data_IF_181463718877
#
_entry.id   IF_181463718877
#
_cell.length_a   1.000
_cell.length_b   1.000
_cell.length_c   1.000
_cell.angle_alpha   90.00
_cell.angle_beta   90.00
_cell.angle_gamma   90.00
#
_symmetry.space_group_name_H-M   'P 1'
#
loop_
_entity.id
_entity.type
_entity.pdbx_description
1 polymer ?
#
# COMPACT_ATOMS: atom_id res chain seq x y z
N UNK A 1 61.74 21.12 38.55
CA UNK A 1 61.01 19.99 37.26
C UNK A 1 59.84 19.51 37.78
N UNK A 2 59.20 19.66 39.04
CA UNK A 2 58.17 19.12 39.07
C UNK A 2 56.84 19.76 38.83
N UNK A 3 56.77 21.61 38.89
CA UNK A 3 55.93 22.19 38.03
C UNK A 3 56.07 22.23 36.86
N UNK A 4 56.93 22.10 35.96
CA UNK A 4 56.85 22.19 34.40
C UNK A 4 56.30 20.72 34.40
N UNK A 5 56.58 19.40 35.05
CA UNK A 5 55.82 18.45 34.42
C UNK A 5 54.18 18.19 35.09
N UNK A 6 53.93 19.35 35.83
CA UNK A 6 52.41 19.30 36.21
C UNK A 6 52.06 20.27 35.20
N UNK A 7 52.50 21.38 34.37
CA UNK A 7 51.58 22.37 33.76
C UNK A 7 51.88 21.36 32.34
N UNK A 8 52.77 20.39 32.14
CA UNK A 8 52.86 19.37 30.89
C UNK A 8 52.10 18.51 30.78
N UNK A 9 51.41 17.99 32.47
CA UNK A 9 50.61 17.28 32.55
C UNK A 9 48.71 17.77 32.25
N UNK A 10 48.84 18.65 32.55
CA UNK A 10 47.59 19.80 32.56
C UNK A 10 47.39 20.20 31.11
N UNK A 11 48.85 20.75 30.46
CA UNK A 11 47.88 20.83 28.86
C UNK A 11 48.22 19.49 28.25
N UNK A 12 48.34 18.50 28.45
CA UNK A 12 48.33 16.80 28.07
C UNK A 12 46.55 16.49 28.22
N UNK A 13 46.23 16.91 29.69
CA UNK A 13 44.60 16.41 29.48
C UNK A 13 43.95 17.56 29.51
N UNK A 14 44.29 18.81 29.21
CA UNK A 14 43.42 19.80 28.24
C UNK A 14 42.80 19.69 26.60
N UNK A 15 44.61 18.96 26.11
CA UNK A 15 44.51 18.52 24.49
C UNK A 15 43.16 17.06 24.75
N UNK A 16 43.57 16.25 25.52
CA UNK A 16 42.20 14.91 25.60
C UNK A 16 40.84 15.39 25.77
N UNK A 17 40.62 16.47 26.40
CA UNK A 17 39.40 16.59 27.00
C UNK A 17 38.82 17.47 25.67
N UNK A 18 39.74 18.18 24.95
CA UNK A 18 39.38 19.03 23.70
C UNK A 18 39.31 17.83 22.42
N UNK A 19 39.43 17.08 22.42
CA UNK A 19 40.18 15.64 21.91
C UNK A 19 38.46 14.95 22.09
N UNK A 20 38.25 14.51 23.56
CA UNK A 20 36.73 14.12 23.32
C UNK A 20 35.67 14.95 23.24
N UNK A 21 35.68 15.99 23.53
CA UNK A 21 34.58 17.01 22.78
C UNK A 21 34.27 16.77 21.32
N UNK A 22 35.58 17.00 20.42
CA UNK A 22 35.71 16.79 19.24
C UNK A 22 34.32 15.40 18.67
N UNK A 23 35.23 14.61 19.88
CA UNK A 23 34.42 13.02 19.41
C UNK A 23 33.24 12.87 19.50
N UNK A 24 32.70 13.48 20.42
CA UNK A 24 30.93 14.19 20.98
C UNK A 24 30.22 15.51 20.42
N UNK A 25 30.61 15.60 19.76
CA UNK A 25 30.02 16.65 18.65
C UNK A 25 29.98 15.82 17.40
N UNK A 26 30.94 15.04 16.87
CA UNK A 26 31.21 14.34 15.74
C UNK A 26 30.25 12.94 15.64
N UNK A 27 29.98 12.78 17.11
CA UNK A 27 29.35 11.20 17.52
C UNK A 27 27.40 11.67 17.10
N UNK A 28 27.36 13.23 17.56
CA UNK A 28 25.89 13.61 17.55
C UNK A 28 25.49 14.26 16.27
N UNK A 29 26.40 14.59 15.51
CA UNK A 29 26.11 14.87 13.82
C UNK A 29 26.29 13.74 12.90
N UNK A 30 26.71 12.68 13.32
CA UNK A 30 26.55 11.14 12.24
C UNK A 30 25.46 10.77 13.11
N UNK A 31 24.73 10.87 14.68
CA UNK A 31 23.26 10.18 15.14
C UNK A 31 22.56 10.99 14.18
N UNK A 32 22.86 12.29 14.13
CA UNK A 32 21.38 13.13 13.40
C UNK A 32 21.24 13.03 11.77
N UNK A 33 22.90 12.87 11.27
CA UNK A 33 22.66 12.38 9.90
C UNK A 33 22.19 10.63 9.75
N UNK A 34 21.60 10.27 10.55
CA UNK A 34 21.25 8.68 10.78
C UNK A 34 19.46 8.66 10.98
N UNK A 35 19.19 9.50 11.97
CA UNK A 35 17.75 9.81 11.81
C UNK A 35 17.28 10.73 11.15
N UNK A 36 18.02 11.23 10.20
CA UNK A 36 17.63 12.20 8.89
C UNK A 36 17.58 11.06 7.58
N UNK A 37 18.52 10.17 7.47
CA UNK A 37 18.55 8.55 6.87
C UNK A 37 16.95 7.82 7.35
N UNK A 38 17.00 7.48 8.17
CA UNK A 38 15.71 6.67 8.71
C UNK A 38 14.37 7.32 8.24
N UNK A 39 14.33 8.79 8.70
CA UNK A 39 12.98 9.42 8.41
C UNK A 39 12.84 9.83 6.81
N UNK A 40 13.91 9.76 5.92
CA UNK A 40 13.49 9.84 4.27
C UNK A 40 13.20 8.32 3.98
N UNK A 41 14.27 7.26 4.39
CA UNK A 41 13.59 5.74 3.81
C UNK A 41 12.13 5.61 4.35
N UNK A 42 11.63 6.02 5.45
CA UNK A 42 10.73 5.07 5.89
C UNK A 42 9.23 6.30 4.72
N UNK A 43 9.19 7.19 4.82
CA UNK A 43 8.87 8.10 3.84
C UNK A 43 8.45 7.67 2.27
N UNK A 44 10.20 7.49 1.69
CA UNK A 44 10.19 6.33 0.56
C UNK A 44 9.06 4.89 0.47
N UNK A 45 9.00 4.47 1.90
CA UNK A 45 8.14 3.19 1.87
C UNK A 45 6.91 3.33 1.68
N UNK A 46 6.20 4.13 2.66
CA UNK A 46 4.99 4.71 2.35
C UNK A 46 4.60 5.02 1.29
N UNK A 47 5.31 5.64 0.31
CA UNK A 47 5.25 5.67 -0.99
C UNK A 47 5.17 4.58 -2.18
N UNK A 48 6.18 3.84 -1.93
CA UNK A 48 6.72 2.40 -2.31
C UNK A 48 4.98 1.83 -2.48
N UNK A 49 4.50 1.36 -0.98
CA UNK A 49 3.12 0.54 -0.18
C UNK A 49 2.27 1.24 -1.41
N UNK A 50 2.17 3.26 -1.49
CA UNK A 50 0.82 3.36 -1.77
C UNK A 50 1.49 3.86 -3.45
N UNK A 51 2.16 3.26 -4.19
CA UNK A 51 2.20 2.89 -5.42
C UNK A 51 2.16 1.66 -6.33
N UNK A 52 2.42 0.33 -5.08
CA UNK A 52 2.23 -0.99 -5.88
C UNK A 52 0.96 -1.21 -5.78
N UNK A 53 0.27 -0.73 -4.50
CA UNK A 53 -1.33 -0.54 -4.48
C UNK A 53 -2.12 -0.71 -5.15
N UNK A 54 -1.50 0.24 -6.10
CA UNK A 54 -2.65 1.07 -6.64
C UNK A 54 -2.96 0.25 -8.86
N UNK A 55 -1.48 -0.12 -9.07
CA UNK A 55 -1.67 -0.76 -10.74
C UNK A 55 -1.88 -1.94 -10.11
N UNK A 56 -1.14 -2.82 -9.17
CA UNK A 56 -1.72 -4.49 -9.55
C UNK A 56 -2.84 -4.56 -8.58
N UNK A 57 -3.80 -3.71 -8.05
CA UNK A 57 -4.97 -3.75 -7.22
C UNK A 57 -5.80 -3.62 -8.38
N UNK A 58 -5.31 -2.54 -9.13
CA UNK A 58 -6.37 -1.94 -10.47
C UNK A 58 -6.60 -3.18 -11.36
N UNK A 59 -5.52 -3.85 -11.97
CA UNK A 59 -5.14 -4.85 -12.76
C UNK A 59 -5.67 -6.37 -12.21
N UNK A 60 -6.08 -6.35 -11.20
CA UNK A 60 -6.75 -7.45 -10.48
C UNK A 60 -8.49 -7.36 -10.32
N UNK A 61 -8.88 -5.64 -10.54
CA UNK A 61 -10.15 -5.17 -10.40
C UNK A 61 -10.69 -5.07 -11.92
N UNK A 62 -9.74 -4.35 -12.68
CA UNK A 62 -9.92 -4.73 -14.04
C UNK A 62 -10.36 -6.24 -14.58
N UNK A 63 -9.53 -7.25 -14.49
CA UNK A 63 -9.78 -8.54 -14.47
C UNK A 63 -10.99 -9.36 -13.93
N UNK A 64 -11.48 -8.80 -12.87
CA UNK A 64 -12.61 -9.46 -12.05
C UNK A 64 -13.73 -8.67 -12.75
N UNK A 65 -13.73 -7.64 -13.00
CA UNK A 65 -14.72 -6.67 -13.14
C UNK A 65 -15.01 -7.23 -15.04
N UNK A 66 -14.07 -7.36 -15.80
CA UNK A 66 -13.83 -7.84 -17.32
C UNK A 66 -14.79 -9.77 -16.95
N UNK A 67 -14.32 -10.04 -16.39
CA UNK A 67 -15.21 -11.51 -16.00
C UNK A 67 -16.29 -11.70 -14.97
N UNK A 68 -17.04 -10.23 -14.17
CA UNK A 68 -18.17 -10.31 -14.17
C UNK A 68 -19.25 -9.70 -15.15
N UNK A 69 -18.91 -8.80 -15.97
CA UNK A 69 -19.39 -8.62 -16.87
C UNK A 69 -19.61 -9.36 -18.02
N UNK A 70 -18.83 -9.99 -18.30
CA UNK A 70 -18.96 -11.53 -19.21
C UNK A 70 -19.97 -12.35 -18.54
N UNK A 71 -19.68 -12.39 -17.26
CA UNK A 71 -20.53 -13.78 -16.28
C UNK A 71 -22.18 -13.08 -16.34
N UNK A 72 -22.50 -11.82 -16.52
CA UNK A 72 -23.37 -11.35 -16.24
C UNK A 72 -24.34 -11.04 -17.61
N UNK A 73 -24.09 -10.45 -18.93
CA UNK A 73 -23.93 -10.73 -20.03
C UNK A 73 -24.89 -12.02 -20.21
N UNK A 74 -23.91 -13.18 -19.97
CA UNK A 74 -23.56 -14.28 -20.27
C UNK A 74 -25.15 -15.06 -19.44
N UNK A 75 -25.15 -14.29 -18.59
CA UNK A 75 -26.34 -14.55 -17.66
C UNK A 75 -27.84 -14.01 -18.06
N UNK A 76 -27.81 -12.79 -18.90
CA UNK A 76 -28.50 -12.24 -19.66
C UNK A 76 -29.18 -11.23 -17.96
N UNK A 77 -27.86 -10.85 -17.24
CA UNK A 77 -28.63 -10.22 -16.23
C UNK A 77 -29.02 -8.71 -16.65
N UNK A 78 -29.91 -7.89 -16.34
CA UNK A 78 -30.42 -6.64 -17.04
C UNK A 78 -29.56 -5.68 -16.93
N UNK A 79 -29.18 -4.28 -18.67
CA UNK A 79 -28.75 -3.61 -18.28
C UNK A 79 -27.13 -3.97 -18.32
N UNK A 80 -26.64 -4.66 -18.66
CA UNK A 80 -25.35 -5.13 -18.87
C UNK A 80 -24.72 -4.68 -19.88
N UNK A 81 -25.57 -4.10 -21.28
CA UNK A 81 -24.60 -3.38 -22.13
C UNK A 81 -23.68 -2.60 -21.48
N UNK A 82 -24.53 -1.81 -20.25
CA UNK A 82 -23.79 -0.40 -19.57
C UNK A 82 -22.64 -0.59 -19.10
N UNK A 83 -22.13 -1.68 -18.90
CA UNK A 83 -20.68 -2.26 -18.22
C UNK A 83 -19.68 -1.93 -19.13
N UNK A 84 -19.86 -1.72 -20.47
CA UNK A 84 -19.16 -1.67 -21.53
C UNK A 84 -18.57 -0.59 -22.11
N UNK A 85 -17.62 0.06 -22.01
CA UNK A 85 -17.18 1.12 -22.56
C UNK A 85 -16.46 1.05 -24.33
N UNK A 86 -17.27 1.67 -25.11
CA UNK A 86 -17.13 2.04 -26.17
C UNK A 86 -15.59 3.08 -26.69
N UNK A 87 -14.35 2.92 -26.70
CA UNK A 87 -13.74 1.46 -27.67
C UNK A 87 -13.09 1.24 -26.67
N UNK A 88 -13.67 -0.84 -26.92
CA UNK A 88 -12.76 -1.81 -25.89
C UNK A 88 -12.52 -1.19 -23.94
N UNK A 89 -12.96 -1.98 -23.12
CA UNK A 89 -13.11 -2.14 -21.80
C UNK A 89 -13.97 -1.80 -20.99
N UNK A 90 -14.31 -2.54 -19.77
CA UNK A 90 -15.39 -2.13 -18.87
C UNK A 90 -15.46 -1.22 -18.08
N UNK A 91 -16.24 -0.25 -18.02
CA UNK A 91 -16.99 0.56 -17.27
C UNK A 91 -16.93 0.48 -15.79
N UNK A 92 -15.83 0.19 -15.49
CA UNK A 92 -15.15 0.06 -13.69
C UNK A 92 -16.20 0.67 -12.82
N UNK A 93 -16.27 1.87 -12.50
CA UNK A 93 -17.08 2.90 -11.84
C UNK A 93 -18.76 2.03 -11.83
N UNK A 94 -19.34 2.40 -13.14
CA UNK A 94 -20.44 1.24 -13.22
C UNK A 94 -21.05 -0.12 -13.00
N UNK A 95 -20.00 -0.83 -12.74
CA UNK A 95 -19.17 -2.44 -12.33
C UNK A 95 -19.30 -2.38 -10.69
N UNK A 96 -18.41 -1.01 -10.19
CA UNK A 96 -18.41 -0.96 -8.67
C UNK A 96 -20.01 -0.55 -8.25
N UNK A 97 -20.46 0.22 -8.73
CA UNK A 97 -21.93 0.51 -8.42
C UNK A 97 -22.90 -0.25 -8.27
N UNK A 98 -22.65 -1.09 -9.26
CA UNK A 98 -23.91 -2.39 -9.50
C UNK A 98 -23.52 -3.20 -8.66
N UNK A 99 -22.18 -3.63 -8.32
CA UNK A 99 -21.91 -4.86 -7.43
C UNK A 99 -22.26 -4.58 -5.74
N UNK A 100 -21.75 -3.23 -5.51
CA UNK A 100 -22.53 -2.55 -4.15
C UNK A 100 -23.81 -2.68 -4.05
N UNK A 101 -24.48 -2.35 -4.86
CA UNK A 101 -25.71 -2.70 -4.65
C UNK A 101 -26.78 -3.90 -5.14
N UNK A 102 -25.92 -4.74 -5.41
CA UNK A 102 -26.29 -6.17 -6.13
C UNK A 102 -25.28 -7.03 -5.34
N UNK A 103 -25.91 -7.27 -4.36
CA UNK A 103 -24.59 -8.31 -3.49
C UNK A 103 -25.16 -9.77 -3.30
N UNK A 104 -26.69 -10.21 -4.05
CA UNK A 104 -26.96 -11.02 -4.57
C UNK A 104 -26.39 -11.85 -5.62
N UNK A 105 -25.94 -10.86 -6.57
CA UNK A 105 -25.10 -11.31 -7.90
C UNK A 105 -23.88 -11.40 -7.53
N UNK A 106 -23.36 -10.83 -6.92
CA UNK A 106 -21.93 -10.86 -6.92
C UNK A 106 -21.57 -12.45 -6.14
N UNK A 107 -22.60 -12.35 -4.83
CA UNK A 107 -22.52 -14.02 -4.39
C UNK A 107 -22.92 -15.18 -5.31
N UNK A 108 -23.67 -14.95 -6.79
CA UNK A 108 -23.84 -16.07 -7.78
C UNK A 108 -22.66 -15.61 -8.28
N UNK A 109 -21.95 -14.62 -8.75
CA UNK A 109 -20.92 -14.65 -9.28
C UNK A 109 -19.77 -15.62 -8.57
N UNK A 110 -19.22 -15.19 -7.87
CA UNK A 110 -18.46 -15.96 -6.83
C UNK A 110 -18.35 -17.32 -6.37
N UNK A 111 -20.23 -17.62 -6.50
CA UNK A 111 -20.12 -19.92 -7.09
C UNK A 111 -19.67 -19.91 -8.25
N UNK A 112 -19.74 -19.20 -9.23
CA UNK A 112 -19.43 -19.82 -10.12
C UNK A 112 -18.34 -19.73 -10.49
N UNK A 113 -17.44 -18.76 -10.07
CA UNK A 113 -15.93 -18.51 -10.07
C UNK A 113 -14.85 -19.62 -9.30
N UNK A 114 -15.54 -19.85 -8.38
CA UNK A 114 -15.13 -20.51 -7.34
C UNK A 114 -14.47 -19.61 -6.70
N UNK A 115 -14.64 -18.53 -6.33
CA UNK A 115 -13.56 -17.72 -5.95
C UNK A 115 -13.63 -17.67 -4.59
N UNK A 116 -12.73 -17.47 -3.83
CA UNK A 116 -13.41 -17.26 -2.02
C UNK A 116 -13.22 -16.28 -1.83
N UNK A 117 -13.74 -14.90 -1.47
CA UNK A 117 -13.03 -13.34 -0.81
C UNK A 117 -14.34 -13.01 -0.50
N UNK A 118 -14.48 -11.53 -0.22
CA UNK A 118 -15.52 -10.84 0.89
C UNK A 118 -16.76 -11.54 0.32
N UNK A 119 -17.87 -11.62 1.26
CA UNK A 119 -19.17 -11.90 0.62
C UNK A 119 -20.16 -10.89 0.18
N UNK A 120 -20.16 -9.73 0.78
CA UNK A 120 -20.33 -8.84 0.14
C UNK A 120 -19.25 -7.87 -0.61
N UNK A 121 -19.45 -7.46 -1.47
CA UNK A 121 -18.31 -6.40 -2.28
C UNK A 121 -18.28 -5.03 -1.66
N UNK A 122 -17.07 -4.92 -1.52
CA UNK A 122 -16.91 -3.26 -0.48
C UNK A 122 -16.75 -2.38 -1.45
N UNK A 123 -17.48 -1.14 -1.06
CA UNK A 123 -17.63 -0.17 -1.81
C UNK A 123 -15.64 0.33 -1.88
N UNK A 124 -15.60 0.73 -3.39
CA UNK A 124 -14.03 0.97 -3.98
C UNK A 124 -13.87 2.29 -4.06
N UNK A 125 -13.05 2.97 -3.57
CA UNK A 125 -12.41 4.28 -3.41
C UNK A 125 -12.64 4.60 -4.84
N UNK A 126 -13.00 6.01 -5.12
CA UNK A 126 -12.52 6.49 -6.63
C UNK A 126 -11.55 6.07 -7.31
N UNK A 127 -10.46 7.11 -6.18
CA UNK A 127 -9.20 7.50 -6.62
C UNK A 127 -8.34 5.81 -6.83
N UNK A 128 -9.14 4.62 -6.73
CA UNK A 128 -8.49 3.16 -7.51
C UNK A 128 -9.35 2.63 -8.51
N UNK A 129 -10.39 3.73 -8.70
CA UNK A 129 -10.88 3.52 -10.17
C UNK A 129 -10.32 4.52 -10.99
N UNK A 130 -9.89 5.53 -10.93
CA UNK A 130 -10.07 6.68 -11.49
C UNK A 130 -8.32 7.48 -11.54
N UNK A 131 -6.69 6.43 -10.81
CA UNK A 131 -6.01 6.93 -11.13
C UNK A 131 -5.20 6.83 -12.14
N UNK A 132 -4.59 8.19 -12.49
CA UNK A 132 -3.62 8.93 -13.64
C UNK A 132 -2.85 8.35 -14.36
N UNK A 133 -3.79 7.00 -15.63
CA UNK A 133 -3.75 7.07 -16.41
C UNK A 133 -4.36 6.33 -17.44
N UNK A 134 -4.67 7.02 -18.57
CA UNK A 134 -5.63 6.81 -19.92
C UNK A 134 -4.88 5.66 -20.44
N UNK A 135 -5.30 4.45 -21.15
CA UNK A 135 -4.99 3.48 -21.99
C UNK A 135 -4.48 2.25 -21.50
N UNK A 136 -4.80 1.49 -22.31
CA UNK A 136 -5.18 -0.07 -21.70
C UNK A 136 -4.15 -0.93 -20.84
N UNK A 137 -5.02 -2.03 -20.13
CA UNK A 137 -4.23 -3.14 -19.02
C UNK A 137 -2.97 -2.96 -19.42
N UNK A 138 -2.51 -1.94 -17.71
CA UNK A 138 -1.46 -1.70 -17.71
C UNK A 138 -0.59 -2.44 -16.86
N UNK A 139 0.16 -3.17 -17.77
CA UNK A 139 0.87 -4.15 -16.81
C UNK A 139 1.52 -3.44 -15.86
N UNK A 140 1.95 -3.91 -14.77
CA UNK A 140 2.55 -3.16 -13.31
C UNK A 140 4.20 -3.20 -14.08
N UNK A 141 4.68 -2.02 -14.26
CA UNK A 141 5.75 -1.48 -14.67
C UNK A 141 6.70 -2.08 -13.74
N UNK A 142 6.56 -2.56 -12.58
CA UNK A 142 7.07 -3.90 -11.56
C UNK A 142 7.00 -4.98 -11.05
N UNK A 143 6.10 -5.92 -12.11
CA UNK A 143 5.34 -6.82 -11.68
C UNK A 143 4.43 -6.69 -10.96
N UNK A 144 3.39 -7.69 -11.13
CA UNK A 144 2.27 -7.64 -10.57
C UNK A 144 2.37 -8.72 -8.71
N UNK A 145 2.03 -7.92 -8.06
CA UNK A 145 2.45 -7.97 -6.59
C UNK A 145 0.72 -8.40 -5.83
N UNK A 146 0.75 -9.03 -4.68
CA UNK A 146 0.17 -9.66 -4.16
C UNK A 146 0.23 -9.08 -2.75
N UNK A 147 -0.33 -8.56 -2.01
CA UNK A 147 0.16 -7.96 -0.25
C UNK A 147 -0.37 -9.28 0.36
N UNK A 148 0.62 -9.77 1.28
CA UNK A 148 0.65 -10.91 2.31
C UNK A 148 -0.24 -10.43 3.53
N UNK A 149 -1.71 -10.69 3.69
CA UNK A 149 -2.30 -10.42 4.69
C UNK A 149 -1.82 -11.55 6.48
N UNK A 150 -0.88 -10.98 6.64
CA UNK A 150 -0.28 -11.73 7.66
C UNK A 150 -1.22 -11.27 9.03
N UNK A 151 -1.13 -12.24 10.19
CA UNK A 151 -2.33 -12.55 11.19
C UNK A 151 -2.92 -11.59 11.88
N UNK A 152 -2.02 -10.16 11.94
CA UNK A 152 -2.44 -9.15 12.89
C UNK A 152 -3.32 -8.12 12.76
N UNK A 153 -3.18 -7.69 11.52
CA UNK A 153 -4.46 -6.56 10.95
C UNK A 153 -5.32 -6.24 10.57
N UNK A 154 -6.54 -5.72 10.92
CA UNK A 154 -7.41 -5.47 10.41
C UNK A 154 -7.25 -4.84 9.13
N UNK A 155 -7.02 -5.65 8.00
CA UNK A 155 -7.22 -4.81 6.64
C UNK A 155 -8.56 -4.57 6.10
N UNK A 156 -8.47 -3.12 5.45
CA UNK A 156 -10.18 -2.47 5.19
C UNK A 156 -10.53 -3.70 3.92
N UNK A 157 -11.66 -3.96 3.81
CA UNK A 157 -12.33 -5.13 2.55
C UNK A 157 -12.03 -5.32 1.24
N UNK A 158 -12.13 -4.02 0.78
CA UNK A 158 -11.67 -3.91 -0.34
C UNK A 158 -9.62 -4.69 -0.64
N UNK A 159 -9.48 -4.08 0.28
CA UNK A 159 -7.70 -4.98 0.69
C UNK A 159 -7.63 -6.17 0.14
N UNK A 160 -8.64 -7.01 1.41
CA UNK A 160 -8.66 -8.11 1.23
C UNK A 160 -9.31 -8.61 0.15
N UNK A 161 -10.17 -8.25 -0.77
CA UNK A 161 -10.30 -8.75 -2.41
C UNK A 161 -9.46 -8.52 -2.94
N UNK A 162 -8.48 -7.72 -3.02
CA UNK A 162 -7.59 -7.81 -4.15
C UNK A 162 -6.70 -8.66 -4.13
N UNK A 163 -6.45 -8.78 -2.53
CA UNK A 163 -5.72 -10.27 -2.25
C UNK A 163 -6.02 -11.35 -2.79
N UNK A 164 -7.34 -11.44 -2.56
CA UNK A 164 -7.87 -12.75 -2.92
C UNK A 164 -8.18 -13.07 -4.65
N UNK A 165 -8.34 -11.80 -5.00
CA UNK A 165 -8.91 -11.96 -6.58
C UNK A 165 -6.97 -11.74 -7.09
N UNK A 166 -6.31 -11.45 -6.70
CA UNK A 166 -4.55 -11.37 -7.04
C UNK A 166 -4.62 -13.10 -7.03
N UNK A 167 -4.12 -13.54 -5.91
CA UNK A 167 -4.06 -15.28 -5.64
C UNK A 167 -4.46 -15.97 -6.72
N UNK A 168 -6.47 -15.48 -6.96
CA UNK A 168 -6.87 -16.12 -7.89
C UNK A 168 -6.36 -16.30 -9.19
N UNK A 169 -6.12 -14.83 -9.92
CA UNK A 169 -6.06 -14.98 -11.06
C UNK A 169 -4.44 -15.01 -11.67
N UNK A 170 -3.68 -14.81 -10.65
CA UNK A 170 -2.14 -15.43 -10.52
C UNK A 170 -1.86 -16.91 -10.74
N UNK A 171 -2.82 -17.98 -10.00
CA UNK A 171 -2.90 -19.09 -9.87
C UNK A 171 -3.52 -19.64 -11.14
N UNK A 172 -4.85 -19.30 -11.52
CA UNK A 172 -5.27 -19.59 -12.46
C UNK A 172 -4.75 -19.29 -14.06
N UNK A 173 -4.11 -18.39 -14.47
CA UNK A 173 -3.69 -17.62 -15.35
C UNK A 173 -2.09 -17.91 -15.11
N UNK A 174 -1.37 -18.34 -14.17
CA UNK A 174 0.21 -18.61 -13.97
C UNK A 174 0.88 -17.21 -14.16
N UNK A 175 0.11 -16.65 -13.24
CA UNK A 175 1.28 -15.07 -13.89
C UNK A 175 2.06 -15.20 -12.48
N UNK A 176 3.64 -14.24 -12.86
CA UNK A 176 4.75 -14.55 -11.84
C UNK A 176 3.90 -13.35 -10.80
N UNK A 177 3.68 -13.79 -9.50
CA UNK A 177 3.31 -12.37 -8.36
C UNK A 177 4.46 -12.43 -7.40
N UNK A 178 5.07 -11.07 -7.15
CA UNK A 178 5.76 -10.88 -6.24
C UNK A 178 4.55 -10.87 -4.54
N UNK A 179 5.33 -11.60 -3.33
CA UNK A 179 4.35 -11.35 -2.42
C UNK A 179 4.86 -10.29 -1.17
N UNK A 180 4.26 -9.35 -0.64
CA UNK A 180 4.71 -8.32 -0.07
C UNK A 180 4.41 -8.00 1.07
N UNK A 181 4.61 -8.38 2.49
CA UNK A 181 4.26 -8.35 3.62
C UNK A 181 3.96 -6.54 3.83
N UNK A 182 3.03 -6.42 4.23
CA UNK A 182 2.94 -4.91 4.47
C UNK A 182 2.58 -4.42 6.23
N UNK A 183 2.22 -6.04 6.91
CA UNK A 183 1.64 -5.32 7.89
C UNK A 183 2.83 -4.69 8.99
N UNK A 184 4.02 -4.34 9.10
CA UNK A 184 4.90 -2.97 10.19
C UNK A 184 4.19 -1.94 9.44
N UNK A 185 4.84 -1.72 8.24
CA UNK A 185 4.32 0.00 7.59
C UNK A 185 2.71 -0.02 8.19
N UNK A 186 1.69 -0.89 7.73
CA UNK A 186 0.33 -0.56 8.20
C UNK A 186 -0.12 -0.30 9.62
N UNK A 187 0.74 -0.75 10.54
CA UNK A 187 0.54 -0.73 12.01
C UNK A 187 1.11 0.33 12.36
N UNK A 188 2.52 0.87 11.40
CA UNK A 188 3.01 2.36 11.22
C UNK A 188 1.84 3.35 11.20
N UNK A 189 1.15 3.12 10.04
CA UNK A 189 0.06 4.37 9.60
C UNK A 189 -0.79 4.43 10.72
N UNK A 190 -1.65 3.22 10.58
CA UNK A 190 -2.95 3.12 11.95
C UNK A 190 -2.03 4.23 13.29
N UNK A 191 -0.80 4.19 13.98
CA UNK A 191 -0.36 4.59 15.22
C UNK A 191 -0.63 5.83 14.95
N UNK A 192 -0.10 6.69 13.46
CA UNK A 192 -0.57 7.98 13.66
C UNK A 192 -1.79 8.28 13.33
N UNK A 193 -2.76 7.76 13.13
CA UNK A 193 -4.25 8.09 12.78
C UNK A 193 -4.72 8.46 14.08
N UNK A 194 -4.24 8.11 15.33
CA UNK A 194 -4.91 8.53 16.56
C UNK A 194 -4.70 9.95 17.40
N UNK A 195 -3.32 10.69 16.49
CA UNK A 195 -2.69 12.10 17.23
C UNK A 195 -3.49 13.67 16.59
N UNK A 196 -3.98 13.00 15.59
CA UNK A 196 -4.82 14.20 15.18
C UNK A 196 -5.58 14.54 15.33
N UNK A 197 -6.84 14.25 16.37
CA UNK A 197 -7.99 14.66 17.24
C UNK A 197 -7.85 15.74 17.91
N UNK A 198 -6.85 15.92 18.62
CA UNK A 198 -6.80 17.42 19.60
C UNK A 198 -6.21 18.53 19.27
N UNK A 199 -6.62 19.18 17.80
CA UNK A 199 -6.49 20.67 17.60
C UNK A 199 -7.72 21.27 16.77
N UNK A 200 -8.84 21.12 18.01
CA UNK A 200 -9.89 21.83 18.11
C UNK A 200 -10.03 22.81 19.62
N UNK A 201 -9.30 23.44 19.63
CA UNK A 201 -8.81 24.23 21.15
C UNK A 201 -8.25 25.72 20.39
N UNK A 202 -8.69 26.65 19.35
CA UNK A 202 -8.99 28.40 20.07
C UNK A 202 -9.41 28.94 19.10
N UNK A 203 -10.39 29.28 18.72
CA UNK A 203 -11.22 30.45 18.39
C UNK A 203 -12.21 30.82 19.13
#
# INVERSE_FOLDING_TARGET
MALKEAEKQMALKLQEKEMQMALALQNKDTEMKLKAVQDNMQKKIDITRLKYVNVSSRFWLELIFEDFANYAWTKGIPGTSKFWKNPAGVNMSKVNKYLVSHPAHWQAFLKHQQLCTVNTFPDIPEMLLYGAASCGLHQPLAGLVIVELSNCTRWPAYVQLFHDVGEFHAKQRGYHVERLDLTDAHAALMEQGTEVDNCDFMK
#
